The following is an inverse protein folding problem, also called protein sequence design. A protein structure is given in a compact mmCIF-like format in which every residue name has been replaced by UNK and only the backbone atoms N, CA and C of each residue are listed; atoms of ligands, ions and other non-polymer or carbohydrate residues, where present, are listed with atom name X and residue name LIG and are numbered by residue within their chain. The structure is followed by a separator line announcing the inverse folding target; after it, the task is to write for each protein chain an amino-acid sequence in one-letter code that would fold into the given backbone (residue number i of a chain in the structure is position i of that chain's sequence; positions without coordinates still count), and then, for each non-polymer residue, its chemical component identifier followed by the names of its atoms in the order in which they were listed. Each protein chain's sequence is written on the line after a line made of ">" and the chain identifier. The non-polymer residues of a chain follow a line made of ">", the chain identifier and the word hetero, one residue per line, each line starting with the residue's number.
data_IF_756419712090
#
_entry.id   IF_756419712090
#
_cell.length_a   1.000
_cell.length_b   1.000
_cell.length_c   1.000
_cell.angle_alpha   90.00
_cell.angle_beta   90.00
_cell.angle_gamma   90.00
#
_symmetry.space_group_name_H-M   'P 1'
#
loop_
_entity.id
_entity.type
_entity.pdbx_description
1 polymer ?
#
# COMPACT_ATOMS: atom_id res chain seq x y z
N UNK A 1 -10.63 -2.34 -14.35
CA UNK A 1 -9.32 -2.99 -13.80
C UNK A 1 -9.68 -2.68 -12.50
N UNK A 2 -10.40 -4.42 -11.83
CA UNK A 2 -10.17 -4.37 -10.24
C UNK A 2 -9.11 -4.24 -9.30
N UNK A 3 -9.54 -3.31 -8.47
CA UNK A 3 -8.53 -2.97 -7.32
C UNK A 3 -8.12 -4.14 -6.71
N UNK A 4 -7.11 -4.24 -6.08
CA UNK A 4 -6.94 -5.31 -5.22
C UNK A 4 -6.06 -5.02 -4.11
N UNK A 5 -7.86 -5.27 -2.87
CA UNK A 5 -7.61 -4.72 -1.86
C UNK A 5 -8.14 -5.88 -0.96
N UNK A 6 -7.17 -6.85 -1.13
CA UNK A 6 -7.73 -8.15 0.00
C UNK A 6 -8.25 -8.04 1.79
N UNK A 7 -7.74 -6.71 2.15
CA UNK A 7 -8.05 -6.48 3.52
C UNK A 7 -8.79 -5.48 3.75
N UNK A 8 -9.59 -5.24 5.01
CA UNK A 8 -10.13 -4.08 5.23
C UNK A 8 -9.75 -3.04 5.50
N UNK A 9 -10.55 -1.89 5.67
CA UNK A 9 -10.21 -0.51 5.79
C UNK A 9 -9.36 -0.53 7.00
N UNK A 10 -8.64 0.40 7.67
CA UNK A 10 -7.97 1.08 8.43
C UNK A 10 -9.08 1.23 9.59
N UNK A 11 -9.32 1.39 10.98
CA UNK A 11 -9.69 1.88 12.01
C UNK A 11 -9.28 3.80 12.03
N UNK A 12 -10.12 4.45 12.52
CA UNK A 12 -9.66 5.95 12.61
C UNK A 12 -8.37 6.26 13.47
N UNK A 13 -8.07 5.04 14.49
CA UNK A 13 -7.08 5.81 15.26
C UNK A 13 -5.96 5.76 14.24
N UNK A 14 -5.61 4.13 13.50
CA UNK A 14 -4.63 3.93 12.83
C UNK A 14 -4.73 4.76 11.49
N UNK A 15 -5.95 5.20 10.71
CA UNK A 15 -5.66 5.67 10.19
C UNK A 15 -4.94 7.80 10.49
N UNK A 16 -5.46 7.53 11.25
CA UNK A 16 -4.72 9.00 12.17
C UNK A 16 -3.16 9.01 12.08
N UNK A 17 -2.92 7.49 12.77
CA UNK A 17 -1.45 7.70 13.06
C UNK A 17 -0.81 7.76 12.03
N UNK A 18 -1.40 6.93 10.53
CA UNK A 18 -0.71 6.88 9.54
C UNK A 18 -0.75 8.18 8.83
N UNK A 19 -1.44 8.70 8.59
CA UNK A 19 -1.39 10.39 8.18
C UNK A 19 -0.59 11.26 8.94
N UNK A 20 -0.28 11.26 10.37
CA UNK A 20 0.29 12.05 10.87
C UNK A 20 2.31 11.47 10.59
N UNK A 21 2.08 9.85 10.46
CA UNK A 21 3.47 9.85 10.08
C UNK A 21 3.59 10.02 8.74
N UNK A 22 2.92 10.47 7.65
CA UNK A 22 3.44 10.80 6.30
C UNK A 22 3.96 11.94 6.32
N UNK A 23 2.46 13.05 7.30
CA UNK A 23 2.96 14.36 7.09
C UNK A 23 4.52 15.02 7.56
N UNK A 24 5.10 14.20 8.42
CA UNK A 24 5.64 14.07 9.14
C UNK A 24 7.31 13.00 8.62
N UNK A 25 7.24 12.52 8.22
CA UNK A 25 8.04 11.69 7.17
C UNK A 25 8.45 11.16 5.92
N UNK A 26 7.02 11.68 5.31
CA UNK A 26 6.74 11.07 4.25
C UNK A 26 6.36 9.61 3.83
N UNK A 27 6.65 9.44 3.16
CA UNK A 27 5.77 7.69 2.84
C UNK A 27 7.13 6.87 3.03
N UNK A 28 7.50 6.20 4.25
CA UNK A 28 8.95 5.82 4.50
C UNK A 28 8.57 4.17 3.56
N UNK A 29 7.86 3.69 4.04
CA UNK A 29 7.15 2.30 3.07
C UNK A 29 6.99 2.70 1.55
N UNK A 30 7.87 2.41 0.89
CA UNK A 30 7.48 2.51 -0.34
C UNK A 30 5.80 1.90 -1.55
N UNK A 31 4.95 2.31 -2.24
CA UNK A 31 3.74 1.73 -2.85
C UNK A 31 4.63 0.74 -3.82
N UNK A 32 3.90 -0.84 -4.02
CA UNK A 32 4.31 -1.03 -4.52
C UNK A 32 3.56 -1.57 -5.74
N UNK A 33 3.08 -1.11 -6.99
CA UNK A 33 2.68 -1.42 -7.67
C UNK A 33 3.37 -2.08 -9.12
N UNK A 34 2.53 -2.81 -9.92
CA UNK A 34 2.83 -3.19 -11.79
C UNK A 34 3.55 -1.85 -12.60
N UNK A 35 3.81 -2.36 -13.68
CA UNK A 35 3.98 -1.15 -14.40
C UNK A 35 2.88 -0.75 -15.43
N UNK A 36 1.79 -1.03 -15.34
CA UNK A 36 0.64 -0.34 -15.80
C UNK A 36 0.08 -0.10 -14.87
N UNK A 37 0.58 0.69 -13.75
CA UNK A 37 0.11 1.20 -12.22
C UNK A 37 -0.96 0.52 -11.28
N UNK A 38 -1.16 -0.71 -11.65
CA UNK A 38 -1.80 -1.56 -10.88
C UNK A 38 -1.34 -1.98 -9.31
N UNK A 39 -2.03 -0.85 -8.07
CA UNK A 39 -1.38 -1.24 -7.17
C UNK A 39 -1.11 -2.67 -5.75
N UNK A 40 -0.20 -3.14 -5.82
CA UNK A 40 -0.60 -4.27 -4.98
C UNK A 40 -0.33 -3.90 -3.73
N UNK A 41 0.31 -2.97 -3.25
CA UNK A 41 0.28 -2.48 -1.59
C UNK A 41 0.81 -1.35 -1.73
N UNK A 42 -0.17 -0.81 -0.29
CA UNK A 42 -0.16 0.41 0.09
C UNK A 42 -0.87 1.64 -0.54
N UNK A 43 -2.11 0.98 -0.83
CA UNK A 43 -3.43 1.71 -1.13
C UNK A 43 -3.92 3.13 0.07
N UNK A 44 -3.34 2.56 1.19
CA UNK A 44 -4.00 3.31 2.01
C UNK A 44 -3.17 4.59 2.25
N UNK A 45 -1.31 4.46 2.02
CA UNK A 45 -0.12 5.30 1.84
C UNK A 45 -0.50 6.18 0.70
N UNK A 46 -1.08 5.43 -0.75
CA UNK A 46 -1.57 6.18 -1.80
C UNK A 46 -2.30 7.59 -1.46
N UNK A 47 -3.50 7.05 -0.86
CA UNK A 47 -4.90 7.43 -0.76
C UNK A 47 -4.31 8.90 -0.20
N UNK A 48 -3.97 8.83 1.18
CA UNK A 48 -3.37 9.67 2.14
C UNK A 48 -2.38 10.76 1.69
N UNK A 49 -1.50 10.34 1.08
CA UNK A 49 -0.07 10.74 0.38
C UNK A 49 -0.64 11.92 -0.68
N UNK A 50 -1.84 11.55 -1.69
CA UNK A 50 -2.41 12.10 -2.67
C UNK A 50 -3.29 13.41 -1.99
N UNK A 51 -4.30 12.78 -0.74
CA UNK A 51 -5.07 13.96 0.16
C UNK A 51 -3.45 14.85 0.51
N UNK A 52 -2.55 14.62 1.21
CA UNK A 52 -2.06 15.69 1.71
C UNK A 52 -0.74 16.19 0.96
N UNK A 53 -0.97 16.45 -0.63
CA UNK A 53 0.19 16.52 -1.79
C UNK A 53 1.54 16.13 -1.54
N UNK A 54 1.75 14.84 -0.39
CA UNK A 54 3.11 14.38 -0.26
C UNK A 54 3.21 13.53 -1.62
N UNK A 55 4.33 13.86 -1.87
CA UNK A 55 5.07 12.60 -2.88
C UNK A 55 5.51 11.08 -2.37
N UNK A 56 5.63 9.75 -2.66
CA UNK A 56 5.85 8.91 -2.42
C UNK A 56 6.42 7.94 -2.98
N UNK A 57 7.78 7.11 -2.68
CA UNK A 57 8.80 6.15 -3.64
C UNK A 57 7.24 5.23 -3.95
N UNK A 58 8.10 4.98 -5.38
CA UNK A 58 7.34 3.85 -6.30
C UNK A 58 7.87 2.82 -6.05
N UNK A 59 8.17 1.38 -5.90
CA UNK A 59 8.44 0.45 -6.43
C UNK A 59 7.80 -0.71 -7.32
N UNK A 60 8.57 -0.90 -8.97
CA UNK A 60 7.55 -1.83 -9.68
C UNK A 60 8.09 -3.06 -9.39
N UNK A 61 6.73 -4.15 -9.29
CA UNK A 61 6.79 -5.52 -9.31
C UNK A 61 6.05 -5.84 -10.49
N UNK A 62 6.78 -6.54 -11.54
CA UNK A 62 6.28 -7.47 -12.62
C UNK A 62 5.60 -8.65 -12.34
N UNK A 63 3.98 -8.97 -12.74
CA UNK A 63 3.45 -10.07 -12.51
C UNK A 63 3.22 -10.86 -14.10
N UNK A 64 2.90 -11.96 -14.03
CA UNK A 64 2.45 -12.50 -14.95
C UNK A 64 1.03 -12.29 -15.37
N UNK A 65 -0.24 -12.34 -14.55
CA UNK A 65 -1.30 -12.74 -14.30
C UNK A 65 -2.02 -11.95 -12.71
N UNK A 66 -3.43 -12.26 -13.10
CA UNK A 66 -3.81 -11.06 -12.27
C UNK A 66 -4.12 -12.33 -10.72
N UNK A 67 -3.74 -13.34 -10.87
CA UNK A 67 -3.88 -14.37 -9.99
C UNK A 67 -2.38 -14.11 -9.04
N UNK A 68 -0.73 -14.24 -9.90
CA UNK A 68 -0.53 -13.81 -8.98
C UNK A 68 -0.20 -12.43 -8.59
N UNK A 69 -0.64 -11.80 -9.21
CA UNK A 69 -1.03 -10.21 -8.67
C UNK A 69 -1.54 -9.82 -7.01
N UNK A 70 -2.85 -10.80 -7.00
CA UNK A 70 -3.48 -11.46 -5.92
C UNK A 70 -2.34 -12.15 -5.17
N UNK A 71 -1.55 -12.87 -5.28
CA UNK A 71 -0.78 -13.84 -4.55
C UNK A 71 0.22 -12.98 -3.59
N UNK A 72 0.84 -11.81 -4.80
CA UNK A 72 2.04 -10.76 -4.32
C UNK A 72 1.18 -9.60 -3.26
N UNK A 73 0.30 -9.36 -3.47
CA UNK A 73 -0.34 -8.59 -2.61
C UNK A 73 -0.87 -8.84 -1.30
N UNK A 74 -1.40 -10.37 -1.49
CA UNK A 74 -1.65 -10.82 0.41
C UNK A 74 -0.26 -11.44 0.95
N UNK A 75 0.70 -11.98 0.22
CA UNK A 75 2.08 -11.88 0.66
C UNK A 75 2.44 -11.05 0.94
N UNK A 76 2.60 -9.50 0.77
CA UNK A 76 3.20 -8.46 1.25
C UNK A 76 2.70 -7.72 2.29
N UNK A 77 0.97 -7.85 2.39
CA UNK A 77 0.40 -7.76 3.59
C UNK A 77 0.70 -8.42 4.76
N UNK A 78 0.42 -10.08 4.50
CA UNK A 78 0.76 -11.33 5.65
C UNK A 78 2.42 -10.93 6.04
N UNK A 79 3.48 -10.63 5.31
CA UNK A 79 4.53 -10.73 6.19
C UNK A 79 4.52 -9.67 6.69
N UNK A 80 4.19 -8.00 6.46
CA UNK A 80 3.66 -7.25 7.23
C UNK A 80 3.03 -7.32 8.93
N UNK A 81 1.94 -8.07 8.58
CA UNK A 81 0.99 -8.83 10.16
C UNK A 81 2.07 -9.56 10.87
N UNK A 82 3.19 -10.86 10.05
CA UNK A 82 4.08 -11.02 11.25
C UNK A 82 5.07 -10.07 12.13
N UNK A 83 5.31 -8.79 11.57
CA UNK A 83 5.64 -7.99 12.02
C UNK A 83 5.10 -7.48 13.31
N UNK A 84 4.43 -7.53 13.42
CA UNK A 84 3.04 -7.06 14.97
C UNK A 84 2.85 -8.39 15.61
N UNK A 85 3.96 -8.47 16.46
CA UNK A 85 3.95 -9.41 17.68
C UNK A 85 4.91 -9.10 18.92
#
# INVERSE_FOLDING_TARGET
>A
MTEIQPFAALDKATEAALRASIRRFGVIVPVVQTPEGRILDGHHRVRIAREEGVEFPIRYQKVRDDEEAREIAITLNADRRHLTR
#
